data_IF_025479813372
#
_entry.id   IF_025479813372
#
_cell.length_a   1.000
_cell.length_b   1.000
_cell.length_c   1.000
_cell.angle_alpha   90.00
_cell.angle_beta   90.00
_cell.angle_gamma   90.00
#
_symmetry.space_group_name_H-M   'P 1'
#
loop_
_entity.id
_entity.type
_entity.pdbx_description
1 polymer ?
#
# COMPACT_ATOMS: atom_id res chain seq x y z
N UNK A 1 11.39 -40.74 -4.73
CA UNK A 1 12.27 -39.94 -5.80
C UNK A 1 13.04 -39.36 -4.87
N UNK A 2 14.44 -39.08 -4.95
CA UNK A 2 15.20 -38.69 -4.64
C UNK A 2 15.02 -37.04 -4.89
N UNK A 3 14.72 -36.03 -4.22
CA UNK A 3 14.54 -34.81 -4.26
C UNK A 3 16.23 -34.27 -5.25
N UNK A 4 15.98 -33.50 -6.79
CA UNK A 4 16.66 -33.24 -7.52
C UNK A 4 17.66 -32.01 -6.73
N UNK A 5 18.85 -32.39 -7.34
CA UNK A 5 20.39 -31.76 -6.60
C UNK A 5 20.20 -30.35 -6.83
N UNK A 6 20.06 -29.46 -5.35
CA UNK A 6 19.54 -28.06 -5.94
C UNK A 6 20.99 -27.08 -7.34
N UNK A 7 20.22 -26.96 -8.19
CA UNK A 7 21.12 -26.52 -9.22
C UNK A 7 22.79 -25.60 -8.44
N UNK A 8 23.69 -26.04 -9.08
CA UNK A 8 25.23 -25.41 -8.70
C UNK A 8 25.26 -23.93 -8.77
N UNK A 9 24.40 -23.32 -9.29
CA UNK A 9 24.78 -21.62 -9.41
C UNK A 9 23.37 -21.25 -8.75
N UNK A 10 22.43 -22.46 -8.52
CA UNK A 10 21.00 -21.56 -7.50
C UNK A 10 21.54 -21.40 -6.37
N UNK A 11 22.15 -20.00 -6.16
CA UNK A 11 22.39 -19.64 -4.81
C UNK A 11 20.67 -19.47 -4.36
N UNK A 12 20.07 -20.60 -3.72
CA UNK A 12 18.76 -20.29 -3.64
C UNK A 12 17.93 -18.94 -3.67
N UNK A 13 17.71 -18.68 -3.62
CA UNK A 13 16.48 -17.73 -3.79
C UNK A 13 15.26 -18.28 -2.56
N UNK A 14 15.72 -19.62 -2.70
CA UNK A 14 14.49 -20.52 -1.42
C UNK A 14 15.09 -19.81 0.17
N UNK A 15 15.88 -18.53 0.58
CA UNK A 15 16.04 -18.03 2.06
C UNK A 15 15.47 -16.70 1.88
N UNK A 16 14.65 -16.31 0.53
CA UNK A 16 13.45 -15.08 0.70
C UNK A 16 12.72 -14.94 1.92
N UNK A 17 12.66 -15.78 3.20
CA UNK A 17 12.21 -15.83 4.36
C UNK A 17 13.04 -14.93 5.13
N UNK A 18 14.04 -14.67 5.18
CA UNK A 18 14.81 -14.02 5.87
C UNK A 18 16.01 -13.07 5.24
N UNK A 19 15.79 -12.08 4.45
CA UNK A 19 16.54 -11.41 3.80
C UNK A 19 17.70 -10.63 4.98
N UNK A 20 19.02 -10.95 4.73
CA UNK A 20 20.17 -10.87 6.07
C UNK A 20 20.06 -9.22 5.54
N UNK A 21 20.45 -8.22 7.13
CA UNK A 21 20.75 -7.14 7.01
C UNK A 21 22.40 -6.86 5.99
N UNK A 22 22.56 -6.01 5.19
CA UNK A 22 23.75 -5.45 4.75
C UNK A 22 24.68 -5.86 5.23
N UNK A 23 26.03 -5.97 4.73
CA UNK A 23 27.85 -6.34 5.58
C UNK A 23 27.92 -4.71 5.69
N UNK A 24 27.68 -3.64 4.35
CA UNK A 24 28.47 -2.60 4.42
C UNK A 24 27.50 -1.83 4.27
N UNK A 25 27.37 -0.45 4.17
CA UNK A 25 26.29 0.31 3.96
C UNK A 25 26.36 0.81 2.15
N UNK A 26 25.08 0.37 1.95
CA UNK A 26 24.76 0.16 0.38
C UNK A 26 23.17 0.92 0.02
N UNK A 27 23.77 1.90 -1.01
CA UNK A 27 22.51 2.04 -1.60
C UNK A 27 22.10 2.06 -2.98
N UNK A 28 20.88 1.88 -2.60
CA UNK A 28 20.10 1.17 -3.83
C UNK A 28 19.23 2.25 -4.59
N UNK A 29 19.28 2.32 -6.18
CA UNK A 29 18.92 3.46 -6.69
C UNK A 29 19.51 4.14 -8.23
N UNK A 30 19.24 4.80 -8.65
CA UNK A 30 19.99 5.65 -9.31
C UNK A 30 19.82 6.99 -9.27
N UNK A 31 20.77 7.98 -9.89
CA UNK A 31 20.76 8.96 -9.85
C UNK A 31 19.76 10.19 -9.20
N UNK A 32 18.49 10.28 -9.79
CA UNK A 32 17.43 10.54 -9.57
C UNK A 32 16.53 10.54 -8.39
N UNK A 33 16.44 8.63 -8.00
CA UNK A 33 15.55 7.78 -7.32
C UNK A 33 16.95 6.97 -6.23
N UNK A 34 17.09 7.16 -4.95
CA UNK A 34 17.84 6.67 -4.26
C UNK A 34 17.68 6.74 -3.06
N UNK A 35 18.10 5.06 -2.44
CA UNK A 35 17.75 5.14 -0.90
C UNK A 35 19.10 4.48 -0.31
N UNK A 36 19.24 4.55 1.17
CA UNK A 36 20.53 3.81 1.36
C UNK A 36 20.16 2.66 3.07
N UNK A 37 20.34 1.58 2.39
CA UNK A 37 20.39 0.74 3.78
C UNK A 37 22.15 0.27 4.60
N UNK A 38 21.56 0.69 5.76
CA UNK A 38 22.70 0.50 6.77
C UNK A 38 23.25 -1.01 7.61
N UNK A 39 24.34 -1.57 7.82
CA UNK A 39 24.08 -2.64 8.17
C UNK A 39 23.17 -2.57 9.73
N UNK A 40 23.00 -2.04 10.26
CA UNK A 40 21.98 -2.11 11.97
C UNK A 40 20.44 -2.19 11.37
N UNK A 41 19.89 -2.44 9.93
CA UNK A 41 19.46 -2.67 9.35
C UNK A 41 18.17 -1.47 9.25
N UNK A 42 18.48 -0.09 9.74
CA UNK A 42 18.29 1.15 9.07
C UNK A 42 18.04 0.79 7.25
N UNK A 43 16.85 1.37 6.92
CA UNK A 43 16.52 1.87 5.41
C UNK A 43 16.19 3.73 5.60
N UNK A 44 17.10 4.16 4.76
CA UNK A 44 17.24 5.74 5.21
C UNK A 44 16.08 6.24 3.52
N UNK A 45 15.33 6.03 3.19
CA UNK A 45 14.55 6.76 2.00
C UNK A 45 14.25 7.91 1.59
N UNK A 46 14.79 8.91 2.95
CA UNK A 46 14.76 10.07 2.72
C UNK A 46 16.02 10.94 2.29
N UNK A 47 16.89 10.46 2.34
CA UNK A 47 18.48 10.31 1.47
C UNK A 47 18.66 11.40 0.25
N UNK A 48 18.89 12.63 0.19
CA UNK A 48 19.31 14.19 -0.68
C UNK A 48 20.86 13.71 -1.44
N UNK A 49 21.67 13.37 -0.78
CA UNK A 49 23.07 12.94 -1.34
C UNK A 49 23.71 11.17 -1.37
N UNK A 50 23.65 11.21 -2.77
CA UNK A 50 24.77 9.96 -2.94
C UNK A 50 25.88 9.46 -1.77
N UNK A 51 25.65 8.15 -1.25
CA UNK A 51 27.09 7.87 -0.69
C UNK A 51 28.58 8.43 -1.66
N UNK A 52 29.82 8.18 -1.06
CA UNK A 52 31.18 7.98 -1.73
C UNK A 52 31.23 6.93 -1.74
N UNK A 53 31.39 5.98 -2.72
CA UNK A 53 31.91 4.51 -2.92
C UNK A 53 32.22 4.14 -4.19
N UNK A 54 32.49 2.60 -4.39
CA UNK A 54 32.98 2.41 -5.13
C UNK A 54 31.04 1.81 -5.99
N UNK A 55 31.04 2.27 -7.06
CA UNK A 55 29.82 2.17 -7.83
C UNK A 55 29.90 1.00 -8.92
N UNK A 56 28.49 0.12 -8.89
CA UNK A 56 28.65 -1.05 -10.06
C UNK A 56 27.04 -0.88 -10.16
N UNK A 57 26.58 0.16 -11.27
CA UNK A 57 25.71 0.44 -12.25
C UNK A 57 24.54 1.10 -11.09
N UNK A 58 23.75 0.25 -10.80
CA UNK A 58 22.59 0.99 -10.01
C UNK A 58 23.01 0.15 -7.94
N UNK A 59 23.86 -0.25 -7.54
CA UNK A 59 24.61 -0.42 -6.55
C UNK A 59 25.62 0.43 -5.69
N UNK A 60 26.02 1.14 -4.80
CA UNK A 60 26.69 1.62 -4.31
C UNK A 60 27.18 1.13 -3.16
N UNK A 61 28.32 0.42 -2.94
CA UNK A 61 28.76 0.21 -1.68
C UNK A 61 30.09 1.18 -0.87
N UNK A 62 29.93 1.63 0.21
CA UNK A 62 30.85 2.28 1.06
C UNK A 62 31.52 1.30 1.41
N UNK A 63 33.21 1.16 1.04
CA UNK A 63 33.96 0.55 2.19
C UNK A 63 34.34 1.16 3.40
N UNK A 64 33.99 2.07 3.49
CA UNK A 64 34.67 2.32 5.12
C UNK A 64 33.38 2.34 5.79
N UNK A 65 34.40 1.92 7.23
CA UNK A 65 33.67 1.23 8.27
C UNK A 65 32.43 2.23 9.23
N UNK A 66 33.05 3.71 8.96
CA UNK A 66 32.42 4.85 9.22
C UNK A 66 31.55 5.72 8.54
N UNK A 67 30.41 4.94 7.82
CA UNK A 67 29.45 5.85 6.88
C UNK A 67 28.40 5.60 7.96
N UNK A 68 28.31 6.52 9.23
CA UNK A 68 27.31 6.46 10.30
C UNK A 68 25.46 7.21 9.82
N UNK A 69 24.63 6.22 9.89
CA UNK A 69 23.03 6.98 9.64
C UNK A 69 23.45 8.45 9.97
N UNK A 70 23.06 9.31 9.24
CA UNK A 70 22.48 10.91 9.84
C UNK A 70 21.73 10.87 10.87
N UNK A 71 21.70 11.74 12.18
CA UNK A 71 20.67 12.22 12.87
C UNK A 71 19.08 11.84 12.45
N UNK A 72 18.62 11.21 12.85
CA UNK A 72 16.79 11.93 12.56
C UNK A 72 16.75 13.03 13.03
N UNK A 73 15.92 13.59 11.86
CA UNK A 73 15.44 14.93 11.77
C UNK A 73 13.57 14.57 12.33
N UNK A 74 13.44 14.83 13.34
CA UNK A 74 12.55 14.90 13.86
C UNK A 74 11.11 15.80 13.29
N UNK A 75 11.24 16.89 13.22
CA UNK A 75 10.80 18.18 12.10
C UNK A 75 10.29 17.51 10.87
N UNK A 76 10.49 16.34 10.11
CA UNK A 76 10.51 16.11 8.81
C UNK A 76 10.47 14.76 8.50
N UNK A 77 10.82 14.02 9.36
CA UNK A 77 11.11 12.74 9.46
C UNK A 77 10.98 12.17 10.83
N UNK A 78 10.31 10.36 10.29
CA UNK A 78 9.99 9.55 11.32
C UNK A 78 10.93 8.01 11.01
N UNK A 79 10.81 7.32 11.73
CA UNK A 79 11.10 5.94 11.44
C UNK A 79 10.16 4.74 11.94
N UNK A 80 9.86 4.09 10.91
CA UNK A 80 8.90 2.78 10.96
C UNK A 80 9.22 1.45 11.21
N UNK A 81 9.08 0.81 12.00
CA UNK A 81 10.13 -0.84 12.15
C UNK A 81 8.60 -1.65 10.98
N UNK A 82 9.29 -2.16 10.25
CA UNK A 82 9.12 -3.32 9.25
C UNK A 82 9.74 -4.95 9.67
N UNK A 83 8.90 -5.80 8.89
CA UNK A 83 9.46 -7.34 9.07
C UNK A 83 10.75 -7.41 8.60
N UNK A 84 11.27 -8.55 8.77
CA UNK A 84 12.52 -8.52 8.44
C UNK A 84 13.46 -8.03 9.38
N UNK A 85 13.39 -7.87 10.35
CA UNK A 85 14.30 -6.54 11.46
C UNK A 85 15.13 -5.33 10.99
N UNK A 86 14.18 -4.53 10.16
CA UNK A 86 14.34 -3.60 9.70
C UNK A 86 13.78 -2.31 9.93
N UNK A 87 14.13 -1.18 9.97
CA UNK A 87 13.44 0.03 10.48
C UNK A 87 13.77 1.15 9.02
N UNK A 88 12.69 1.71 8.23
CA UNK A 88 12.46 2.64 7.08
C UNK A 88 12.28 3.81 7.90
N UNK A 89 13.72 4.86 7.75
CA UNK A 89 13.35 6.21 7.61
C UNK A 89 12.75 6.64 6.75
N UNK A 90 11.35 7.42 7.19
CA UNK A 90 10.44 8.18 6.03
C UNK A 90 10.25 9.68 5.77
N UNK A 91 10.02 10.17 4.58
CA UNK A 91 9.88 11.73 4.86
C UNK A 91 8.45 11.96 5.32
N UNK A 92 8.10 12.30 6.29
CA UNK A 92 6.47 12.77 6.74
C UNK A 92 5.52 12.95 5.88
N UNK A 93 6.05 14.57 5.18
CA UNK A 93 5.30 15.00 4.05
C UNK A 93 5.26 13.48 2.22
N UNK A 94 6.20 13.17 1.84
CA UNK A 94 6.01 12.53 0.87
C UNK A 94 5.80 10.75 0.86
N UNK A 95 5.21 10.77 2.41
CA UNK A 95 4.59 9.47 3.02
C UNK A 95 2.93 9.52 2.89
N UNK A 96 2.09 8.63 2.31
CA UNK A 96 0.84 8.51 2.17
C UNK A 96 0.28 6.83 2.54
N UNK A 97 -0.99 6.93 3.19
CA UNK A 97 -1.62 5.55 3.43
C UNK A 97 -2.84 5.62 1.59
N UNK A 98 -2.70 4.51 1.45
CA UNK A 98 -3.49 4.15 0.04
C UNK A 98 -4.63 3.34 0.95
N UNK A 99 -6.09 3.71 1.13
CA UNK A 99 -6.78 2.94 1.90
C UNK A 99 -7.73 2.43 0.71
N UNK A 100 -7.89 1.11 0.13
CA UNK A 100 -8.65 0.62 -0.81
C UNK A 100 -9.76 0.23 -0.35
N UNK A 101 -10.98 0.41 -1.12
CA UNK A 101 -12.32 -0.30 -1.51
C UNK A 101 -12.95 -0.75 -0.16
N UNK A 102 -12.65 0.09 0.99
CA UNK A 102 -13.10 -0.13 2.43
C UNK A 102 -14.86 0.33 2.76
N UNK A 103 -15.69 0.28 1.59
CA UNK A 103 -16.82 0.83 1.26
C UNK A 103 -17.92 -0.41 1.77
N UNK A 104 -19.18 0.21 2.01
CA UNK A 104 -20.47 -0.85 2.35
C UNK A 104 -20.64 -1.48 1.80
N UNK A 105 -20.39 -1.66 0.02
CA UNK A 105 -20.70 -2.33 -1.01
C UNK A 105 -19.34 -3.76 -0.50
N UNK A 106 -18.18 -3.83 0.22
CA UNK A 106 -17.45 -4.49 0.30
C UNK A 106 -17.18 -5.29 1.69
N UNK A 107 -18.12 -5.00 2.50
CA UNK A 107 -18.20 -5.00 3.92
C UNK A 107 -19.29 -5.05 4.58
N UNK A 108 -20.58 -4.77 4.06
CA UNK A 108 -21.58 -4.24 4.81
C UNK A 108 -22.42 -6.11 5.34
N UNK A 109 -22.50 -6.77 5.93
CA UNK A 109 -22.82 -7.84 6.09
C UNK A 109 -24.22 -8.21 5.34
N UNK A 110 -25.34 -7.47 5.00
CA UNK A 110 -26.23 -7.48 3.96
C UNK A 110 -26.20 -7.66 2.83
N UNK A 111 -24.41 -7.50 1.83
CA UNK A 111 -23.79 -7.33 0.94
C UNK A 111 -23.08 -8.25 0.32
N UNK A 112 -22.29 -8.69 1.72
CA UNK A 112 -20.62 -9.18 1.70
C UNK A 112 -20.20 -10.56 2.75
N UNK A 113 -20.50 -11.59 2.56
CA UNK A 113 -19.81 -12.19 3.83
C UNK A 113 -18.19 -11.87 3.69
N UNK A 114 -17.51 -10.87 4.96
CA UNK A 114 -16.16 -10.91 4.50
C UNK A 114 -15.63 -10.47 5.54
N UNK A 115 -15.44 -11.41 6.46
CA UNK A 115 -15.73 -11.41 8.24
C UNK A 115 -14.05 -10.38 8.61
N UNK A 116 -12.87 -10.90 7.52
CA UNK A 116 -12.06 -10.77 7.64
C UNK A 116 -11.42 -9.06 7.07
N UNK A 117 -12.06 -8.88 6.33
CA UNK A 117 -12.41 -7.27 5.86
C UNK A 117 -12.73 -6.13 6.74
N UNK A 118 -13.98 -7.07 7.47
CA UNK A 118 -14.14 -6.36 9.05
C UNK A 118 -13.34 -6.47 9.58
N UNK A 119 -12.82 -7.36 10.08
CA UNK A 119 -11.50 -7.16 11.06
C UNK A 119 -10.34 -6.22 11.00
N UNK A 120 -10.05 -5.68 9.69
CA UNK A 120 -9.40 -4.62 9.17
C UNK A 120 -10.10 -3.09 9.38
N UNK A 121 -11.31 -2.99 10.21
CA UNK A 121 -11.41 -1.57 10.40
C UNK A 121 -11.00 -0.78 11.67
N UNK A 122 -11.03 -1.94 12.82
CA UNK A 122 -10.37 -1.66 14.01
C UNK A 122 -8.68 -1.13 13.72
N UNK A 123 -7.46 -1.84 13.32
CA UNK A 123 -6.34 -1.53 12.77
C UNK A 123 -6.32 0.20 12.27
N UNK A 124 -7.40 0.35 11.48
CA UNK A 124 -7.32 1.82 9.97
C UNK A 124 -7.61 2.38 11.40
N UNK A 125 -8.36 2.29 12.14
CA UNK A 125 -8.86 3.42 12.86
C UNK A 125 -8.10 3.99 13.91
N UNK A 126 -6.77 3.13 13.92
CA UNK A 126 -5.70 3.60 15.08
C UNK A 126 -4.71 3.73 14.05
N UNK A 127 -4.01 3.31 13.02
CA UNK A 127 -2.86 3.72 11.97
C UNK A 127 -3.75 4.92 11.40
N UNK A 128 -4.80 5.74 11.21
CA UNK A 128 -5.24 6.71 10.28
C UNK A 128 -5.04 7.75 11.01
N UNK A 129 -4.92 8.12 12.58
CA UNK A 129 -4.73 9.56 13.26
C UNK A 129 -3.19 9.40 13.57
N UNK A 130 -2.62 8.22 13.80
CA UNK A 130 -1.52 8.27 13.92
C UNK A 130 -0.63 8.25 12.56
N UNK A 131 -0.73 8.32 11.41
CA UNK A 131 -0.38 8.65 10.57
C UNK A 131 -0.49 10.49 9.70
N UNK A 132 -1.70 10.90 10.38
CA UNK A 132 -2.40 11.85 10.58
C UNK A 132 -1.64 12.95 11.25
N UNK A 133 -0.72 12.46 12.58
CA UNK A 133 0.03 13.06 13.02
C UNK A 133 1.23 13.51 13.01
N UNK A 134 1.83 12.34 12.05
CA UNK A 134 3.07 12.48 11.69
C UNK A 134 2.79 13.41 10.46
N UNK A 135 2.07 14.04 10.04
CA UNK A 135 2.11 14.41 8.96
C UNK A 135 1.77 13.90 7.36
N UNK A 136 1.31 12.61 7.36
CA UNK A 136 1.47 11.94 6.44
C UNK A 136 -0.19 11.82 5.96
N UNK A 137 -0.52 11.94 4.54
CA UNK A 137 -1.91 12.15 4.15
C UNK A 137 -2.54 10.65 3.62
N UNK A 138 -3.84 10.60 4.39
CA UNK A 138 -4.82 9.52 4.11
C UNK A 138 -5.45 9.57 2.52
N UNK A 139 -4.83 8.59 2.30
CA UNK A 139 -5.95 8.77 0.42
C UNK A 139 -6.76 7.62 0.58
N UNK A 140 -8.08 7.52 0.63
CA UNK A 140 -9.24 6.92 0.43
C UNK A 140 -9.46 6.36 -0.90
N UNK A 141 -8.94 5.32 -1.92
CA UNK A 141 -9.17 4.99 -3.06
C UNK A 141 -9.93 3.64 -3.37
N UNK A 142 -11.13 4.37 -3.53
CA UNK A 142 -12.45 3.54 -3.74
C UNK A 142 -12.89 3.49 -5.09
N UNK A 143 -13.85 2.45 -5.16
CA UNK A 143 -15.15 2.23 -6.52
C UNK A 143 -16.21 3.33 -6.05
N UNK A 144 -16.11 4.60 -7.50
CA UNK A 144 -17.08 4.97 -7.68
C UNK A 144 -17.26 5.80 -8.98
N UNK A 145 -18.36 5.26 -9.67
CA UNK A 145 -18.63 5.18 -11.12
C UNK A 145 -19.54 6.47 -11.15
N UNK A 146 -19.44 6.95 -12.37
CA UNK A 146 -20.40 7.82 -13.15
C UNK A 146 -20.97 7.24 -14.29
N UNK A 147 -22.00 7.73 -14.55
CA UNK A 147 -23.20 7.20 -15.99
C UNK A 147 -21.71 7.43 -16.73
N UNK A 148 -20.63 8.05 -16.82
CA UNK A 148 -20.08 8.31 -18.19
C UNK A 148 -18.68 7.20 -17.83
N UNK A 149 -18.69 6.99 -16.73
CA UNK A 149 -17.46 5.86 -16.76
C UNK A 149 -18.26 4.22 -17.08
N UNK A 150 -19.49 4.26 -16.66
CA UNK A 150 -19.94 2.71 -17.04
C UNK A 150 -19.99 2.67 -18.85
N UNK A 151 -20.06 3.60 -19.38
CA UNK A 151 -19.63 3.37 -21.16
C UNK A 151 -18.37 2.91 -21.30
N UNK A 152 -17.37 3.09 -20.43
CA UNK A 152 -15.78 2.51 -20.75
C UNK A 152 -15.56 1.66 -20.14
N UNK A 153 -16.35 0.64 -19.23
CA UNK A 153 -15.95 -0.09 -18.40
C UNK A 153 -15.19 -1.43 -19.77
N UNK A 154 -14.58 -2.45 -19.26
CA UNK A 154 -14.21 -3.29 -20.12
C UNK A 154 -15.01 -4.52 -20.20
N UNK A 155 -15.38 -5.76 -20.83
CA UNK A 155 -16.43 -6.37 -20.62
C UNK A 155 -15.80 -7.40 -19.74
N UNK A 156 -14.80 -8.04 -19.68
CA UNK A 156 -13.80 -8.86 -18.81
C UNK A 156 -14.61 -8.29 -17.17
N UNK A 157 -14.08 -7.06 -16.90
CA UNK A 157 -14.72 -6.65 -15.10
C UNK A 157 -16.21 -6.86 -15.39
N UNK A 158 -17.10 -6.31 -16.43
CA UNK A 158 -18.46 -6.40 -16.51
C UNK A 158 -18.56 -7.77 -15.89
N UNK A 159 -17.91 -8.59 -16.44
CA UNK A 159 -18.04 -10.02 -16.44
C UNK A 159 -18.19 -10.52 -14.64
N UNK A 160 -17.01 -9.91 -14.46
CA UNK A 160 -16.32 -10.07 -13.15
C UNK A 160 -17.84 -9.67 -12.19
N UNK A 161 -17.91 -8.50 -12.13
CA UNK A 161 -18.78 -8.02 -11.28
C UNK A 161 -20.27 -8.69 -11.44
N UNK A 162 -20.63 -9.08 -12.76
CA UNK A 162 -21.74 -10.00 -12.94
C UNK A 162 -21.62 -11.27 -12.01
N UNK A 163 -21.14 -11.94 -11.60
CA UNK A 163 -20.69 -13.35 -11.57
C UNK A 163 -22.24 -13.96 -10.62
N UNK A 164 -23.07 -12.91 -9.84
CA UNK A 164 -24.13 -13.61 -8.58
C UNK A 164 -25.41 -13.56 -9.10
N UNK A 165 -25.21 -13.07 -10.92
CA UNK A 165 -26.46 -12.88 -11.27
C UNK A 165 -27.72 -11.70 -10.48
N UNK A 166 -27.38 -11.23 -9.97
CA UNK A 166 -28.26 -9.94 -8.51
C UNK A 166 -27.89 -8.18 -9.22
N UNK A 167 -27.27 -8.39 -10.83
CA UNK A 167 -26.27 -7.06 -11.31
C UNK A 167 -25.49 -7.01 -11.44
N UNK A 168 -25.01 -5.78 -12.25
CA UNK A 168 -23.68 -5.53 -12.51
C UNK A 168 -23.34 -3.86 -12.24
N UNK A 169 -22.39 -3.24 -12.38
CA UNK A 169 -22.21 -1.88 -12.26
C UNK A 169 -23.21 -0.86 -12.49
N UNK A 170 -23.15 0.04 -11.77
CA UNK A 170 -25.12 0.70 -11.89
C UNK A 170 -26.19 -0.02 -11.57
N UNK A 171 -26.07 -1.08 -11.96
CA UNK A 171 -27.97 -1.61 -11.14
C UNK A 171 -28.25 -1.35 -10.16
N UNK A 172 -29.70 -0.98 -9.66
CA UNK A 172 -30.27 -1.04 -8.46
C UNK A 172 -29.87 -2.51 -7.84
N UNK A 173 -29.09 -2.00 -6.24
CA UNK A 173 -29.20 -3.56 -5.33
C UNK A 173 -30.66 -3.17 -4.46
N UNK A 174 -30.42 -4.61 -4.35
CA UNK A 174 -32.05 -4.52 -3.36
C UNK A 174 -31.66 -3.76 -1.70
N UNK A 175 -32.72 -3.11 -1.28
CA UNK A 175 -32.84 -2.43 -0.08
C UNK A 175 -32.44 -0.73 -0.28
N UNK A 176 -31.59 -0.63 0.48
CA UNK A 176 -31.40 1.40 0.35
C UNK A 176 -29.93 1.33 0.37
N UNK A 177 -29.73 0.59 -0.21
CA UNK A 177 -28.10 0.30 -0.92
C UNK A 177 -27.55 1.41 -2.17
N UNK A 178 -28.54 1.29 -2.95
CA UNK A 178 -28.63 2.40 -4.20
C UNK A 178 -28.37 2.24 -5.22
N UNK A 179 -27.21 2.21 -6.56
CA UNK A 179 -26.97 1.38 -7.92
C UNK A 179 -25.43 1.03 -6.97
N UNK A 180 -25.33 0.31 -7.83
CA UNK A 180 -24.25 -0.74 -7.38
C UNK A 180 -22.86 0.07 -7.94
N UNK A 181 -21.76 0.40 -6.85
CA UNK A 181 -20.93 1.47 -7.32
C UNK A 181 -20.50 2.73 -7.81
N UNK A 182 -21.62 3.16 -7.63
CA UNK A 182 -21.89 4.72 -8.07
C UNK A 182 -21.82 5.55 -6.99
N UNK A 183 -20.98 6.98 -7.75
CA UNK A 183 -21.04 8.27 -6.57
C UNK A 183 -21.88 8.57 -6.14
N UNK A 184 -21.84 8.38 -4.42
CA UNK A 184 -23.14 8.99 -3.51
C UNK A 184 -24.49 8.31 -3.57
N UNK A 185 -24.18 6.49 -3.97
CA UNK A 185 -24.89 5.87 -3.36
C UNK A 185 -24.11 5.40 -2.46
N UNK A 186 -25.31 4.42 -1.20
CA UNK A 186 -24.94 4.00 -0.05
C UNK A 186 -23.71 2.92 -0.13
N UNK A 187 -24.28 2.15 -0.51
CA UNK A 187 -23.21 0.71 -0.85
C UNK A 187 -21.57 1.94 -1.44
N UNK A 188 -21.33 2.73 -1.92
CA UNK A 188 -19.73 3.40 -2.32
C UNK A 188 -19.64 4.30 -1.21
N UNK A 189 -20.28 4.96 -0.25
CA UNK A 189 -19.57 5.13 1.42
C UNK A 189 -18.24 4.17 1.87
N UNK A 190 -18.03 4.99 2.71
CA UNK A 190 -16.97 4.03 3.60
C UNK A 190 -17.64 3.93 4.43
N UNK A 191 -17.20 2.24 5.04
CA UNK A 191 -18.15 1.34 6.06
C UNK A 191 -18.06 1.13 7.18
N UNK A 192 -19.11 1.73 8.04
CA UNK A 192 -19.38 1.94 9.62
C UNK A 192 -18.25 3.23 10.21
N UNK A 193 -17.28 3.10 10.73
CA UNK A 193 -16.42 4.03 11.53
C UNK A 193 -15.94 4.54 10.58
N UNK A 194 -15.29 4.12 9.30
CA UNK A 194 -14.34 4.68 8.72
C UNK A 194 -15.08 5.97 7.61
N UNK A 195 -16.42 6.41 7.88
CA UNK A 195 -16.75 7.21 6.76
C UNK A 195 -16.92 8.22 7.51
N UNK A 196 -16.91 8.49 9.13
CA UNK A 196 -16.95 9.86 10.01
C UNK A 196 -15.45 9.76 10.42
N UNK A 197 -14.26 8.78 10.28
CA UNK A 197 -13.54 9.01 10.19
C UNK A 197 -12.47 9.90 8.99
N UNK A 198 -13.49 9.48 7.91
CA UNK A 198 -12.46 10.48 6.51
C UNK A 198 -13.06 11.86 6.82
N UNK A 199 -14.73 12.02 7.23
CA UNK A 199 -15.15 13.48 7.09
C UNK A 199 -14.86 14.63 8.18
N UNK A 200 -13.84 14.10 9.28
CA UNK A 200 -12.99 14.50 10.08
C UNK A 200 -11.53 14.81 9.74
N UNK A 201 -10.88 13.80 9.18
CA UNK A 201 -9.63 14.06 8.12
C UNK A 201 -9.90 15.23 7.05
N UNK A 202 -11.10 15.06 6.16
CA UNK A 202 -11.35 15.83 5.17
C UNK A 202 -11.17 17.23 5.59
N UNK A 203 -12.02 17.48 6.86
CA UNK A 203 -12.32 18.70 7.19
C UNK A 203 -10.95 19.20 7.90
N UNK A 204 -9.97 18.69 8.39
CA UNK A 204 -8.89 19.03 8.11
C UNK A 204 -7.48 18.84 7.65
N UNK A 205 -8.07 18.70 6.28
CA UNK A 205 -7.25 18.72 4.88
C UNK A 205 -6.25 17.35 4.84
N UNK A 206 -6.71 16.82 5.89
CA UNK A 206 -5.15 15.71 5.63
C UNK A 206 -5.62 14.24 4.99
N UNK A 207 -6.83 14.17 4.61
CA UNK A 207 -7.52 13.12 3.81
C UNK A 207 -7.94 13.55 2.33
N UNK A 208 -8.00 12.67 1.65
CA UNK A 208 -8.24 12.92 -0.02
C UNK A 208 -9.11 11.58 0.06
N UNK A 209 -10.45 11.85 -0.63
CA UNK A 209 -11.25 10.62 -1.64
C UNK A 209 -11.25 10.51 -2.90
N UNK A 210 -10.28 9.47 -3.34
CA UNK A 210 -10.40 9.26 -5.12
C UNK A 210 -11.12 8.55 -5.44
N UNK A 211 -11.76 8.64 -6.58
CA UNK A 211 -12.77 7.50 -6.93
C UNK A 211 -12.11 7.39 -8.48
N UNK A 212 -11.99 5.45 -8.30
CA UNK A 212 -11.36 4.75 -9.37
C UNK A 212 -12.57 3.98 -9.79
N UNK A 213 -12.09 3.41 -11.48
CA UNK A 213 -13.39 3.36 -12.29
C UNK A 213 -12.33 1.57 -12.82
N UNK A 214 -11.33 0.79 -11.90
CA UNK A 214 -10.78 -0.34 -12.52
C UNK A 214 -10.67 -0.83 -11.37
N UNK A 215 -9.51 -2.35 -11.19
CA UNK A 215 -9.20 -2.66 -10.12
C UNK A 215 -8.17 -1.90 -9.06
N UNK A 216 -7.28 -1.43 -10.35
CA UNK A 216 -5.86 -0.83 -9.53
C UNK A 216 -6.47 0.91 -9.78
N UNK A 217 -6.24 1.71 -9.00
CA UNK A 217 -6.01 2.77 -8.41
C UNK A 217 -5.10 3.81 -9.93
N UNK A 218 -4.21 3.11 -10.23
CA UNK A 218 -3.24 3.66 -11.04
C UNK A 218 -2.78 2.66 -12.34
N UNK A 219 -4.07 2.14 -12.79
CA UNK A 219 -4.22 1.29 -13.98
C UNK A 219 -3.45 2.03 -15.14
N UNK A 220 -3.61 3.58 -15.11
CA UNK A 220 -3.26 4.17 -16.46
C UNK A 220 -2.44 5.37 -16.24
N UNK A 221 -2.13 5.83 -17.04
CA UNK A 221 -1.58 7.25 -17.13
C UNK A 221 -2.44 8.73 -16.87
N UNK A 222 -2.35 9.60 -15.79
CA UNK A 222 -3.21 10.55 -15.57
C UNK A 222 -4.21 9.86 -14.65
N UNK A 223 -4.30 8.85 -14.03
CA UNK A 223 -5.68 8.41 -12.99
C UNK A 223 -5.91 9.62 -12.10
N UNK A 224 -6.98 9.72 -11.39
CA UNK A 224 -6.68 11.17 -10.25
C UNK A 224 -5.55 10.26 -8.63
N UNK A 225 -5.76 9.02 -8.64
CA UNK A 225 -4.73 8.78 -7.78
C UNK A 225 -3.11 9.61 -8.34
N UNK A 226 -2.50 9.02 -9.36
CA UNK A 226 -1.37 9.40 -10.23
C UNK A 226 -1.35 11.00 -9.86
N UNK A 227 -2.11 11.73 -10.71
CA UNK A 227 -2.08 13.23 -10.49
C UNK A 227 -2.01 13.93 -9.01
N UNK A 228 -2.81 13.20 -7.99
CA UNK A 228 -2.57 13.56 -6.70
C UNK A 228 -1.36 13.23 -6.35
N UNK A 229 -0.68 11.78 -6.73
CA UNK A 229 0.57 11.25 -6.08
C UNK A 229 1.42 12.38 -6.52
N UNK A 230 1.75 13.02 -7.75
CA UNK A 230 3.06 13.40 -8.43
C UNK A 230 2.56 14.91 -8.08
N UNK A 231 1.39 15.96 -7.68
CA UNK A 231 1.61 17.01 -7.15
C UNK A 231 1.55 17.47 -6.10
N UNK A 232 0.96 16.35 -4.83
CA UNK A 232 1.67 16.45 -3.50
C UNK A 232 3.31 15.57 -3.03
N UNK A 233 4.20 15.36 -3.99
CA UNK A 233 5.44 14.63 -3.90
C UNK A 233 5.62 13.95 -3.37
N UNK A 234 5.14 12.56 -3.16
CA UNK A 234 4.67 11.75 -2.56
C UNK A 234 5.31 10.67 -3.43
N UNK A 235 6.22 9.72 -2.36
CA UNK A 235 7.30 8.81 -2.78
C UNK A 235 7.28 7.23 -2.49
N UNK A 236 6.76 7.28 -1.23
CA UNK A 236 6.54 6.26 -0.26
C UNK A 236 4.84 6.19 -0.16
N UNK A 237 4.47 4.92 -0.25
CA UNK A 237 2.63 4.51 -0.22
C UNK A 237 2.62 3.29 0.93
N UNK A 238 1.71 3.47 1.88
CA UNK A 238 1.50 2.16 2.78
C UNK A 238 0.24 1.63 2.22
N UNK A 239 -0.07 0.26 2.05
CA UNK A 239 -1.51 -0.11 1.12
C UNK A 239 -2.04 -0.91 2.62
N UNK A 240 -3.50 -0.28 2.24
CA UNK A 240 -4.04 -0.72 3.31
C UNK A 240 -5.89 -1.60 2.48
N UNK A 241 -6.73 -1.94 2.70
CA UNK A 241 -8.29 -1.98 2.64
C UNK A 241 -8.21 -3.86 1.87
N UNK A 242 -9.53 -3.53 1.07
CA UNK A 242 -10.04 -5.11 0.22
C UNK A 242 -10.04 -4.89 -1.39
N UNK A 243 -9.85 -5.83 -1.93
CA UNK A 243 -9.62 -7.33 -1.41
C UNK A 243 -7.79 -7.36 -1.84
N UNK A 244 -7.46 -7.81 -0.97
CA UNK A 244 -5.92 -7.81 -1.04
C UNK A 244 -5.27 -8.28 -2.10
N UNK A 245 -5.68 -10.06 -2.81
CA UNK A 245 -5.02 -9.99 -3.72
C UNK A 245 -5.57 -9.59 -5.19
N UNK A 246 -6.08 -8.78 -4.70
CA UNK A 246 -7.28 -7.82 -6.30
C UNK A 246 -6.56 -6.75 -6.52
N UNK A 247 -7.56 -5.77 -5.88
CA UNK A 247 -7.50 -3.41 -5.90
C UNK A 247 -6.10 -3.95 -4.92
N UNK A 248 -5.87 -4.47 -4.26
CA UNK A 248 -4.94 -3.45 -2.88
C UNK A 248 -3.37 -4.03 -3.67
N UNK A 249 -3.33 -5.73 -3.84
CA UNK A 249 -2.40 -5.76 -4.84
C UNK A 249 -1.99 -5.34 -6.49
N UNK A 250 -3.55 -4.75 -7.20
CA UNK A 250 -3.14 -4.26 -8.19
C UNK A 250 -2.88 -2.63 -8.62
N UNK A 251 -3.45 -2.22 -7.09
CA UNK A 251 -2.90 -0.89 -6.64
C UNK A 251 -1.42 -0.84 -6.33
N UNK A 252 -0.53 -1.63 -5.59
CA UNK A 252 0.28 -2.05 -5.31
C UNK A 252 1.60 -2.54 -6.39
N UNK A 253 1.00 -3.47 -7.17
CA UNK A 253 2.12 -3.86 -8.35
C UNK A 253 2.26 -2.52 -9.56
N UNK A 254 1.30 -1.62 -9.66
CA UNK A 254 1.02 -0.59 -10.48
C UNK A 254 1.97 0.75 -9.61
N UNK A 255 2.02 0.73 -8.41
CA UNK A 255 2.45 1.94 -7.81
C UNK A 255 4.22 1.61 -8.09
N UNK A 256 4.87 0.27 -7.14
CA UNK A 256 6.06 -0.66 -7.45
C UNK A 256 6.34 -0.07 -9.02
N UNK A 257 5.80 -0.26 -10.02
CA UNK A 257 6.55 -0.52 -11.60
C UNK A 257 6.71 0.80 -11.84
N UNK A 258 5.99 1.74 -11.10
CA UNK A 258 6.13 3.30 -11.33
C UNK A 258 7.47 4.21 -10.30
N UNK A 259 7.84 3.21 -9.41
CA UNK A 259 9.02 3.53 -8.34
C UNK A 259 8.64 4.06 -7.32
N UNK A 260 7.56 3.69 -6.58
CA UNK A 260 7.13 4.04 -5.24
C UNK A 260 7.49 2.98 -4.62
N UNK A 261 8.28 3.18 -3.59
CA UNK A 261 8.39 2.76 -2.13
C UNK A 261 7.17 2.13 -1.01
N UNK A 262 7.08 0.63 -1.76
CA UNK A 262 5.80 0.19 -1.21
C UNK A 262 5.72 -0.48 0.14
N UNK A 263 4.51 -0.13 1.08
CA UNK A 263 4.98 -0.57 2.59
C UNK A 263 3.39 -1.07 2.41
N UNK A 264 3.16 -2.73 2.94
CA UNK A 264 1.93 -3.21 3.25
C UNK A 264 1.25 -3.27 4.52
N UNK A 265 0.47 -2.89 4.89
CA UNK A 265 0.33 -2.86 6.49
C UNK A 265 -0.74 -3.96 6.84
N UNK A 266 0.13 -5.26 7.06
CA UNK A 266 -0.87 -6.49 6.94
C UNK A 266 -1.89 -7.02 7.39
N UNK A 267 -1.88 -6.33 9.08
CA UNK A 267 -3.17 -6.74 9.92
C UNK A 267 -4.43 -5.67 9.24
N UNK A 268 -4.23 -4.43 8.53
CA UNK A 268 -5.67 -3.66 7.73
C UNK A 268 -5.61 -4.15 6.56
N UNK A 269 -5.17 -5.53 5.97
CA UNK A 269 -5.31 -5.50 4.58
C UNK A 269 -5.98 -7.23 4.96
N UNK A 270 -7.15 -7.49 3.87
CA UNK A 270 -7.61 -8.69 3.63
C UNK A 270 -8.61 -8.86 2.61
N UNK A 271 -8.60 -10.51 2.07
CA UNK A 271 -9.25 -10.18 0.99
C UNK A 271 -10.39 -12.41 1.51
N UNK A 272 -11.56 -12.12 0.55
CA UNK A 272 -12.37 -13.48 0.77
C UNK A 272 -11.86 -14.22 -0.38
N UNK A 273 -11.19 -14.65 -1.10
CA UNK A 273 -10.57 -15.47 -2.04
C UNK A 273 -10.12 -16.50 -1.02
N UNK A 274 -10.37 -17.64 -1.59
CA UNK A 274 -9.75 -18.86 -0.93
C UNK A 274 -8.10 -19.05 -0.53
N UNK A 275 -8.05 -19.73 0.83
CA UNK A 275 -6.94 -20.02 1.11
C UNK A 275 -5.81 -20.08 -0.14
N UNK A 276 -4.45 -19.46 -0.01
CA UNK A 276 -3.36 -19.09 -0.69
C UNK A 276 -3.70 -17.58 -1.30
N UNK A 277 -4.82 -16.57 -1.07
CA UNK A 277 -5.00 -15.66 -2.02
C UNK A 277 -4.30 -15.03 -0.66
N UNK A 278 -4.40 -14.81 0.40
CA UNK A 278 -3.81 -13.52 1.15
C UNK A 278 -2.28 -14.35 1.29
N UNK A 279 -1.82 -15.28 1.85
CA UNK A 279 -0.90 -15.33 1.74
C UNK A 279 0.56 -15.35 0.57
N UNK A 280 -0.12 -15.25 -1.04
CA UNK A 280 0.75 -15.07 -2.14
C UNK A 280 1.00 -13.35 -1.81
N UNK A 281 -0.13 -12.68 -1.39
CA UNK A 281 -0.08 -11.30 -1.42
C UNK A 281 1.04 -10.69 -0.73
N UNK A 282 0.75 -11.61 0.70
CA UNK A 282 1.88 -11.02 1.49
C UNK A 282 3.18 -11.46 1.58
N UNK A 283 3.22 -13.09 1.03
CA UNK A 283 4.67 -13.23 0.61
C UNK A 283 5.22 -12.09 -0.25
N UNK A 284 4.50 -11.76 -1.13
CA UNK A 284 5.17 -11.55 -2.64
C UNK A 284 5.48 -9.84 -2.05
N UNK A 285 4.23 -8.90 -1.50
CA UNK A 285 4.35 -7.43 -0.86
C UNK A 285 5.85 -7.08 -0.01
N UNK A 286 5.87 -8.68 0.67
CA UNK A 286 7.24 -8.27 1.26
C UNK A 286 8.46 -8.46 0.68
N UNK A 287 8.55 -9.49 -0.03
CA UNK A 287 9.95 -9.92 -0.61
C UNK A 287 10.32 -9.32 -2.35
N UNK A 288 8.79 -9.33 -3.24
CA UNK A 288 9.24 -8.57 -4.56
C UNK A 288 8.80 -7.14 -4.48
N UNK A 289 7.37 -6.43 -3.53
CA UNK A 289 7.32 -5.50 -3.97
C UNK A 289 8.04 -4.29 -3.10
N UNK A 290 8.09 -4.26 -1.71
CA UNK A 290 8.87 -3.09 -0.94
C UNK A 290 8.75 -4.24 0.71
N UNK A 291 7.75 -3.68 1.45
CA UNK A 291 7.97 -3.73 2.82
C UNK A 291 7.28 -4.41 3.62
N UNK A 292 6.64 -4.78 4.75
CA UNK A 292 5.72 -5.28 5.63
C UNK A 292 5.62 -4.50 6.94
N UNK A 293 4.55 -3.97 7.34
CA UNK A 293 4.58 -3.46 8.77
C UNK A 293 2.81 -4.18 9.09
N UNK A 294 3.01 -3.30 10.01
CA UNK A 294 1.36 -3.69 11.16
C UNK A 294 1.16 -2.04 11.79
N UNK A 295 -0.59 -2.16 11.87
CA UNK A 295 -1.32 -0.83 12.68
C UNK A 295 -0.24 -0.86 14.08
N UNK A 296 -0.01 -1.42 14.71
CA UNK A 296 1.01 -1.37 16.18
C UNK A 296 2.11 -0.79 15.55
N UNK A 297 2.89 -0.93 14.85
CA UNK A 297 4.08 -0.25 14.28
C UNK A 297 3.99 0.80 14.18
N UNK A 298 3.31 0.93 13.40
CA UNK A 298 2.75 2.68 13.00
C UNK A 298 1.93 3.61 13.81
N UNK A 299 1.18 2.97 15.09
CA UNK A 299 1.19 3.77 15.99
C UNK A 299 2.25 3.78 17.19
N UNK A 300 2.84 3.08 17.08
CA UNK A 300 4.25 3.40 18.26
C UNK A 300 4.94 4.52 17.54
N UNK A 301 5.34 4.41 15.66
CA UNK A 301 6.35 5.35 15.29
C UNK A 301 5.59 6.72 15.19
N UNK A 302 3.93 6.88 15.63
CA UNK A 302 3.66 8.20 15.75
C UNK A 302 4.06 8.76 17.60
N UNK A 303 4.13 8.05 18.41
CA UNK A 303 3.92 8.41 19.74
C UNK A 303 5.54 7.85 20.02
N UNK A 304 7.04 8.08 19.41
CA UNK A 304 7.88 8.61 19.15
C UNK A 304 8.52 9.88 18.86
#
# INVERSE_FOLDING_TARGET
MSPPAAPIHDTPILGMVARPNVDVVTEYGNAASFWVEYPSGLVDLTRSAHIVGKADTHVVAATQEDVKPPPLKQESQFELEVEGGRTLRLNKTQTAIVIIDMQNFFLHPDLRDHPTGLKCVPPLQKAVPALRSLGSKIIWVNWGLTDHELTTIPPSLVRGFMKSGKGGFGSKLAGEFGRLLMRGEYNSDLYGPLQPLYEEGKAKGTDVWIHKNRMSGLWGPQSALDLYLQEEGITTLLFAGVNADQCVLGTLIDSYYRGYDCVTVRDAVATSSPTGGYENMIYNSGNSYGFLTDSEKIVKAAAA
#
